data_IF_543980694550
#
_entry.id   IF_543980694550
#
_cell.length_a   1.000
_cell.length_b   1.000
_cell.length_c   1.000
_cell.angle_alpha   90.00
_cell.angle_beta   90.00
_cell.angle_gamma   90.00
#
_symmetry.space_group_name_H-M   'P 1'
#
loop_
_entity.id
_entity.type
_entity.pdbx_description
1 polymer ?
#
# COMPACT_ATOMS: atom_id res chain seq x y z
N UNK A 1 18.98 3.11 10.14
CA UNK A 1 17.73 4.18 9.88
C UNK A 1 16.52 3.18 10.80
N UNK A 2 16.41 3.72 12.11
CA UNK A 2 15.22 3.70 12.55
C UNK A 2 13.92 3.76 12.03
N UNK A 3 13.21 2.48 11.39
CA UNK A 3 11.92 2.40 11.26
C UNK A 3 11.31 2.69 12.44
N UNK A 4 10.33 3.85 12.46
CA UNK A 4 9.56 4.49 13.78
C UNK A 4 8.32 3.69 13.61
N UNK A 5 7.65 3.46 14.43
CA UNK A 5 6.19 3.03 14.42
C UNK A 5 5.26 3.93 14.13
N UNK A 6 4.47 3.59 12.92
CA UNK A 6 3.85 4.75 12.24
C UNK A 6 2.22 4.58 13.99
N UNK A 7 2.21 5.89 14.42
CA UNK A 7 1.82 6.74 15.31
C UNK A 7 -0.08 6.75 14.45
N UNK A 8 -0.22 6.10 13.41
CA UNK A 8 -1.59 6.12 13.37
C UNK A 8 -2.20 4.96 13.89
N UNK A 9 -3.56 5.50 14.10
CA UNK A 9 -4.45 3.90 14.39
C UNK A 9 -5.49 3.34 13.16
N UNK A 10 -5.00 3.69 11.85
CA UNK A 10 -5.19 3.22 10.83
C UNK A 10 -5.15 1.32 11.17
N UNK A 11 -5.79 0.47 10.47
CA UNK A 11 -5.67 -1.05 10.61
C UNK A 11 -4.63 -0.98 9.70
N UNK A 12 -4.17 -0.23 8.70
CA UNK A 12 -2.90 -0.57 7.71
C UNK A 12 -1.59 0.03 8.51
N UNK A 13 -1.56 1.34 9.26
CA UNK A 13 -0.93 1.50 10.23
C UNK A 13 -0.95 0.48 11.33
N UNK A 14 -1.61 -0.31 11.89
CA UNK A 14 -1.32 -1.33 12.19
C UNK A 14 -0.92 -2.64 11.82
N UNK A 15 -1.23 -3.07 11.21
CA UNK A 15 -0.63 -4.20 9.98
C UNK A 15 0.84 -3.61 9.82
N UNK A 16 1.19 -2.69 9.56
CA UNK A 16 2.15 -2.37 9.48
C UNK A 16 3.41 -2.11 10.70
N UNK A 17 3.05 -2.06 11.85
CA UNK A 17 3.10 -2.04 13.27
C UNK A 17 3.41 -3.24 13.48
N UNK A 18 2.63 -4.51 13.64
CA UNK A 18 2.61 -5.67 13.64
C UNK A 18 3.74 -6.42 12.93
N UNK A 19 3.65 -5.87 11.90
CA UNK A 19 4.99 -6.58 11.06
C UNK A 19 5.85 -6.03 11.21
N UNK A 20 6.42 -5.12 11.83
CA UNK A 20 7.73 -3.88 12.10
C UNK A 20 7.67 -4.70 13.77
N UNK A 21 6.70 -5.46 14.34
CA UNK A 21 6.79 -5.78 15.62
C UNK A 21 7.42 -7.13 15.63
N UNK A 22 7.21 -8.06 14.11
CA UNK A 22 7.56 -9.16 13.73
C UNK A 22 9.15 -9.46 13.54
N UNK A 23 9.25 -8.42 12.99
CA UNK A 23 10.92 -8.09 12.83
C UNK A 23 11.64 -7.57 13.75
N UNK A 24 11.43 -6.47 15.10
CA UNK A 24 11.89 -6.44 16.43
C UNK A 24 12.24 -7.85 16.83
N UNK A 25 11.52 -8.54 16.89
CA UNK A 25 11.75 -9.70 17.34
C UNK A 25 13.18 -10.69 17.22
N UNK A 26 13.33 -10.35 16.06
CA UNK A 26 14.86 -10.90 16.01
C UNK A 26 15.89 -9.61 15.18
N UNK A 27 15.65 -8.58 14.61
CA UNK A 27 16.55 -8.19 13.58
C UNK A 27 16.83 -6.93 13.68
N UNK A 28 16.55 -6.14 14.91
CA UNK A 28 16.86 -4.68 15.28
C UNK A 28 18.12 -4.99 15.95
N UNK A 29 18.60 -5.91 17.00
CA UNK A 29 19.83 -6.02 17.53
C UNK A 29 21.52 -5.53 16.48
N UNK A 30 21.11 -6.53 15.18
CA UNK A 30 22.20 -6.29 14.40
C UNK A 30 22.22 -5.20 13.21
N UNK A 31 22.55 -4.03 13.03
CA UNK A 31 22.35 -3.22 11.83
C UNK A 31 22.31 -3.52 10.39
N UNK A 32 21.09 -3.88 9.76
CA UNK A 32 21.07 -4.36 8.61
C UNK A 32 21.69 -3.85 7.92
N UNK A 33 21.79 -2.30 7.36
CA UNK A 33 22.14 -1.22 5.89
C UNK A 33 23.68 -1.81 5.97
N UNK A 34 24.68 -1.65 6.94
CA UNK A 34 26.06 -1.82 6.87
C UNK A 34 26.48 -3.24 6.59
N UNK A 35 25.93 -3.94 7.21
CA UNK A 35 26.90 -5.66 7.41
C UNK A 35 25.85 -6.31 6.34
N UNK A 36 24.44 -6.36 5.54
CA UNK A 36 24.11 -6.85 4.22
C UNK A 36 24.88 -6.54 3.19
N UNK A 37 24.60 -5.32 2.87
CA UNK A 37 25.24 -4.70 1.92
C UNK A 37 27.18 -5.02 2.18
N UNK A 38 27.23 -4.69 2.76
CA UNK A 38 28.85 -5.16 2.79
C UNK A 38 28.90 -6.27 2.79
N UNK A 39 28.44 -7.52 3.29
CA UNK A 39 28.64 -9.08 3.08
C UNK A 39 28.51 -9.29 1.77
N UNK A 40 27.27 -8.66 1.55
CA UNK A 40 26.99 -9.42 -0.71
C UNK A 40 27.98 -8.74 -1.39
N UNK A 41 28.42 -7.54 -1.41
CA UNK A 41 29.39 -6.83 -2.18
C UNK A 41 30.66 -7.62 -1.90
N UNK A 42 31.47 -7.92 -0.23
CA UNK A 42 32.40 -8.83 -0.15
C UNK A 42 32.26 -10.36 -0.67
N UNK A 43 31.38 -11.41 -0.66
CA UNK A 43 31.05 -12.33 -1.07
C UNK A 43 31.07 -12.34 -2.95
N UNK A 44 30.85 -11.88 -3.77
CA UNK A 44 30.75 -11.22 -4.75
C UNK A 44 32.43 -11.33 -5.49
N UNK A 45 33.26 -11.37 -4.27
CA UNK A 45 34.60 -10.82 -4.32
C UNK A 45 35.65 -11.70 -4.09
N UNK A 46 35.08 -12.45 -3.06
CA UNK A 46 36.07 -13.99 -2.35
C UNK A 46 35.45 -15.04 -2.54
N UNK A 47 36.40 -16.21 -2.58
CA UNK A 47 36.11 -17.83 -2.58
C UNK A 47 34.83 -18.05 -1.39
N UNK A 48 33.92 -18.53 -1.33
CA UNK A 48 33.12 -18.30 -0.47
C UNK A 48 33.19 -19.77 0.19
N UNK A 49 33.75 -20.08 1.43
CA UNK A 49 34.28 -21.44 2.32
C UNK A 49 33.25 -21.27 3.24
N UNK A 50 32.40 -20.37 3.60
CA UNK A 50 31.17 -19.91 5.01
C UNK A 50 29.98 -19.99 4.21
N UNK A 51 29.28 -21.27 4.61
CA UNK A 51 27.91 -21.15 3.48
C UNK A 51 27.21 -20.44 4.24
N UNK A 52 27.13 -21.12 5.65
CA UNK A 52 26.39 -21.20 6.57
C UNK A 52 25.85 -18.89 7.00
N UNK A 53 26.65 -18.10 6.83
CA UNK A 53 26.85 -16.65 6.97
C UNK A 53 26.12 -16.13 5.70
N UNK A 54 26.80 -16.98 4.84
CA UNK A 54 25.74 -16.05 3.21
C UNK A 54 24.42 -16.15 3.37
N UNK A 55 23.71 -17.64 3.59
CA UNK A 55 22.75 -17.84 3.90
C UNK A 55 21.44 -17.03 4.78
N UNK A 56 22.46 -16.53 5.40
CA UNK A 56 22.08 -15.96 7.00
C UNK A 56 21.31 -14.83 6.15
N UNK A 57 22.93 -13.86 5.55
CA UNK A 57 22.33 -12.59 4.96
C UNK A 57 22.11 -12.29 3.78
N UNK A 58 21.67 -13.50 3.18
CA UNK A 58 20.83 -13.22 1.84
C UNK A 58 19.05 -13.57 2.28
N UNK A 59 18.93 -14.53 3.36
CA UNK A 59 17.59 -14.65 4.03
C UNK A 59 16.97 -12.83 4.76
N UNK A 60 18.13 -12.12 4.74
CA UNK A 60 17.62 -11.12 6.03
C UNK A 60 17.46 -10.07 4.62
N UNK A 61 18.22 -9.90 3.84
CA UNK A 61 18.30 -9.07 2.53
C UNK A 61 17.16 -9.36 1.74
N UNK A 62 16.50 -10.62 1.61
CA UNK A 62 15.55 -10.46 0.76
C UNK A 62 14.08 -10.25 1.65
N UNK A 63 13.94 -10.98 2.98
CA UNK A 63 13.15 -9.85 4.12
C UNK A 63 12.69 -8.38 3.85
N UNK A 64 13.56 -7.33 3.99
CA UNK A 64 14.26 -5.74 4.19
C UNK A 64 13.39 -6.15 3.00
N UNK A 65 14.14 -6.31 1.70
CA UNK A 65 13.64 -6.02 0.24
C UNK A 65 12.09 -5.93 0.04
N UNK A 66 11.57 -7.44 0.17
CA UNK A 66 10.19 -7.37 0.14
C UNK A 66 9.43 -6.53 1.09
N UNK A 67 10.25 -5.97 2.61
CA UNK A 67 9.42 -4.65 3.14
C UNK A 67 9.75 -3.51 2.66
N UNK A 68 10.67 -2.83 1.91
CA UNK A 68 10.90 -1.85 1.15
C UNK A 68 9.55 -2.18 0.22
N UNK A 69 9.32 -2.66 -0.38
CA UNK A 69 8.68 -3.01 -1.44
C UNK A 69 7.16 -3.11 -1.09
N UNK A 70 7.08 -3.57 0.12
CA UNK A 70 5.36 -3.94 0.84
C UNK A 70 5.17 -2.21 1.18
N UNK A 71 5.99 -1.27 2.15
CA UNK A 71 5.98 -0.10 2.51
C UNK A 71 5.59 0.91 1.55
N UNK A 72 6.53 0.87 0.45
CA UNK A 72 6.35 1.69 -0.68
C UNK A 72 4.62 1.67 -1.35
N UNK A 73 4.49 0.05 -1.52
CA UNK A 73 3.02 -0.24 -2.29
C UNK A 73 1.87 -0.01 -1.34
N UNK A 74 2.41 0.18 0.14
CA UNK A 74 0.96 -0.01 0.94
C UNK A 74 0.82 1.57 1.29
N UNK A 75 1.89 2.59 0.71
CA UNK A 75 2.06 3.82 1.35
C UNK A 75 1.01 4.58 -0.66
N UNK A 76 1.65 3.87 -1.25
CA UNK A 76 1.25 4.49 -2.65
C UNK A 76 -0.22 3.74 -3.02
N UNK A 77 -1.21 2.60 -2.50
CA UNK A 77 -2.38 1.96 -2.50
C UNK A 77 -2.74 3.06 -1.13
N UNK A 78 -2.66 3.40 -0.43
CA UNK A 78 -3.20 4.41 0.35
C UNK A 78 -3.62 5.96 -0.18
N UNK A 79 -2.49 6.77 -0.69
CA UNK A 79 -2.61 7.72 -1.21
C UNK A 79 -3.44 7.39 -2.23
N UNK A 80 -3.46 6.40 -3.60
CA UNK A 80 -4.54 6.22 -4.73
C UNK A 80 -5.63 6.25 -4.61
N UNK A 81 -6.15 5.37 -3.35
CA UNK A 81 -7.34 5.16 -2.39
C UNK A 81 -8.02 6.62 -1.98
N UNK A 82 -6.95 7.73 -1.76
CA UNK A 82 -7.74 9.32 -1.00
C UNK A 82 -7.59 9.90 -2.44
N UNK A 83 -6.94 9.86 -3.19
CA UNK A 83 -6.95 10.27 -4.56
C UNK A 83 -7.96 10.24 -5.54
N UNK A 84 -7.99 8.78 -5.69
CA UNK A 84 -9.68 8.35 -6.32
C UNK A 84 -10.93 8.84 -5.88
N UNK A 85 -10.99 8.53 -4.24
CA UNK A 85 -11.79 9.11 -3.92
C UNK A 85 -12.38 10.59 -3.68
N UNK A 86 -11.38 11.52 -3.93
CA UNK A 86 -11.30 13.09 -3.90
C UNK A 86 -12.13 13.58 -5.38
N UNK A 87 -11.29 12.49 -6.29
CA UNK A 87 -11.48 12.98 -7.72
C UNK A 87 -12.92 12.45 -8.00
N UNK A 88 -13.17 10.91 -7.18
CA UNK A 88 -14.94 10.94 -7.93
C UNK A 88 -15.83 11.80 -7.23
N UNK A 89 -15.62 12.22 -5.84
CA UNK A 89 -16.49 12.80 -5.05
C UNK A 89 -16.61 14.07 -5.55
N UNK A 90 -15.82 14.48 -6.07
CA UNK A 90 -15.43 15.93 -6.82
C UNK A 90 -16.54 16.30 -8.54
N UNK A 91 -16.40 15.34 -9.17
CA UNK A 91 -16.92 14.63 -10.71
C UNK A 91 -18.82 14.48 -10.17
N UNK A 92 -18.56 13.73 -9.45
CA UNK A 92 -20.04 13.33 -8.91
C UNK A 92 -20.98 14.29 -8.48
N UNK A 93 -20.07 14.75 -7.19
CA UNK A 93 -21.34 15.69 -6.63
C UNK A 93 -21.12 17.21 -6.57
N UNK A 94 -20.00 17.71 -7.66
CA UNK A 94 -19.96 19.24 -8.37
C UNK A 94 -20.61 19.31 -9.69
N UNK A 95 -20.12 18.25 -10.54
CA UNK A 95 -20.67 18.02 -11.35
C UNK A 95 -21.55 16.98 -12.08
N UNK A 96 -22.75 16.65 -11.09
CA UNK A 96 -23.41 15.68 -11.29
C UNK A 96 -23.14 14.65 -12.29
N UNK A 97 -22.03 14.47 -12.37
CA UNK A 97 -21.39 13.30 -13.31
C UNK A 97 -21.38 13.28 -14.97
N UNK A 98 -21.59 14.92 -14.93
CA UNK A 98 -21.36 14.98 -16.87
C UNK A 98 -19.86 15.32 -17.15
N UNK A 99 -19.68 14.58 -17.69
CA UNK A 99 -17.95 14.09 -18.30
C UNK A 99 -17.19 15.35 -18.69
N UNK A 100 -18.35 15.94 -20.04
CA UNK A 100 -17.74 16.97 -21.06
C UNK A 100 -17.71 17.92 -19.74
N UNK A 101 -18.97 18.80 -19.20
CA UNK A 101 -18.30 19.92 -18.21
C UNK A 101 -17.25 19.88 -17.43
N UNK A 102 -16.80 18.65 -16.55
CA UNK A 102 -16.17 18.14 -15.54
C UNK A 102 -14.60 18.50 -16.44
N UNK A 103 -14.67 17.92 -18.06
CA UNK A 103 -13.32 17.69 -18.36
C UNK A 103 -12.99 19.67 -19.06
N UNK A 104 -14.20 20.33 -19.49
CA UNK A 104 -14.08 21.77 -19.77
C UNK A 104 -13.20 22.72 -18.93
N UNK A 105 -14.38 22.28 -17.37
CA UNK A 105 -13.92 23.25 -16.30
C UNK A 105 -12.17 22.72 -16.07
N UNK A 106 -11.85 21.57 -16.07
CA UNK A 106 -10.35 21.43 -15.56
C UNK A 106 -9.32 21.70 -16.74
N UNK A 107 -9.62 21.98 -17.94
CA UNK A 107 -8.88 22.42 -18.88
C UNK A 107 -8.71 24.23 -18.76
N UNK A 108 -9.57 24.64 -18.28
CA UNK A 108 -9.80 26.12 -18.10
C UNK A 108 -8.62 25.91 -16.79
N UNK A 109 -9.12 25.41 -15.42
CA UNK A 109 -8.16 25.08 -14.64
C UNK A 109 -6.77 24.92 -14.61
N UNK A 110 -6.42 23.67 -15.34
CA UNK A 110 -4.82 23.76 -15.79
C UNK A 110 -4.32 24.67 -16.93
N UNK A 111 -5.06 25.52 -17.50
CA UNK A 111 -4.43 26.60 -18.10
C UNK A 111 -4.24 27.65 -17.37
N UNK A 112 -5.18 27.93 -16.57
CA UNK A 112 -4.65 29.26 -15.66
C UNK A 112 -3.82 29.01 -14.81
N UNK A 113 -3.15 27.87 -14.26
CA UNK A 113 -2.64 27.10 -12.85
C UNK A 113 -1.19 27.44 -13.78
N UNK A 114 -0.93 26.66 -15.11
CA UNK A 114 0.46 26.18 -16.06
C UNK A 114 0.43 26.66 -16.93
N UNK A 115 -0.37 27.85 -17.32
CA UNK A 115 -0.35 27.98 -18.85
C UNK A 115 -0.58 27.35 -20.02
N UNK A 116 -0.70 27.90 -21.22
CA UNK A 116 -0.58 26.76 -22.32
C UNK A 116 0.49 27.69 -23.54
N UNK A 117 0.75 26.68 -24.20
CA UNK A 117 1.90 27.16 -25.32
C UNK A 117 1.24 27.20 -26.43
N UNK A 118 -0.47 26.67 -26.74
CA UNK A 118 -0.73 27.10 -28.01
C UNK A 118 -1.78 28.64 -27.67
N UNK A 119 -1.82 29.33 -28.80
CA UNK A 119 -2.31 30.87 -29.20
C UNK A 119 -3.44 30.20 -28.89
N UNK A 120 -4.17 29.28 -29.93
CA UNK A 120 -5.50 29.15 -29.78
C UNK A 120 -6.59 28.75 -28.73
N UNK A 121 -5.68 28.48 -27.26
CA UNK A 121 -6.22 28.51 -25.97
C UNK A 121 -6.44 29.68 -26.04
N UNK A 122 -6.23 30.61 -26.16
CA UNK A 122 -6.52 32.27 -25.58
C UNK A 122 -7.27 33.38 -26.80
N UNK A 123 -8.07 33.98 -26.46
CA UNK A 123 -8.85 35.02 -26.84
C UNK A 123 -7.67 36.09 -27.27
N UNK A 124 -8.15 37.11 -28.18
CA UNK A 124 -7.46 38.50 -28.52
C UNK A 124 -7.31 39.12 -27.00
N UNK A 125 -8.05 39.40 -26.35
CA UNK A 125 -7.44 39.64 -24.88
C UNK A 125 -6.77 38.78 -23.95
N UNK A 126 -6.68 38.28 -24.09
CA UNK A 126 -5.83 37.21 -23.69
C UNK A 126 -6.60 36.19 -22.19
N UNK A 127 -8.09 36.39 -22.37
CA UNK A 127 -8.53 35.41 -21.80
C UNK A 127 -8.98 33.99 -22.34
N UNK A 128 -8.61 32.82 -21.27
CA UNK A 128 -9.14 31.69 -21.57
C UNK A 128 -10.22 31.28 -22.69
N UNK A 129 -9.53 30.65 -23.78
CA UNK A 129 -10.84 30.49 -24.64
C UNK A 129 -11.81 29.30 -24.09
N UNK A 130 -13.06 29.29 -24.11
CA UNK A 130 -13.77 28.30 -24.47
C UNK A 130 -13.81 27.25 -25.56
N UNK A 131 -13.74 26.22 -25.67
CA UNK A 131 -13.73 24.83 -26.26
C UNK A 131 -14.31 23.84 -25.11
N UNK A 132 -15.31 22.76 -26.50
CA UNK A 132 -15.89 21.85 -26.13
C UNK A 132 -15.42 20.43 -26.92
N UNK A 133 -14.96 20.85 -27.82
CA UNK A 133 -14.53 19.76 -29.15
C UNK A 133 -13.25 18.32 -28.19
N UNK A 134 -14.02 17.52 -28.46
CA UNK A 134 -12.87 16.39 -28.00
C UNK A 134 -11.46 16.41 -27.83
N UNK A 135 -11.04 16.94 -29.16
CA UNK A 135 -9.69 17.16 -29.70
C UNK A 135 -9.33 18.23 -28.44
N UNK A 136 -9.94 19.69 -27.58
CA UNK A 136 -9.29 20.06 -26.81
C UNK A 136 -9.97 19.63 -25.29
N UNK A 137 -10.52 18.69 -25.57
CA UNK A 137 -10.85 18.59 -24.08
C UNK A 137 -10.61 16.78 -23.58
N UNK A 138 -9.94 16.24 -24.36
CA UNK A 138 -9.85 14.52 -24.15
C UNK A 138 -8.81 14.77 -23.08
N UNK A 139 -7.79 15.67 -22.43
CA UNK A 139 -6.41 15.19 -21.52
C UNK A 139 -7.02 15.47 -20.55
N UNK A 140 -8.54 16.14 -20.28
CA UNK A 140 -8.87 16.83 -19.00
C UNK A 140 -10.52 15.82 -18.35
N UNK A 141 -10.46 15.37 -18.81
CA UNK A 141 -11.67 13.95 -18.57
C UNK A 141 -11.33 13.47 -16.97
N UNK A 142 -12.39 12.89 -16.20
CA UNK A 142 -12.33 12.19 -14.96
C UNK A 142 -11.60 11.10 -15.24
N UNK A 143 -11.59 10.34 -16.97
CA UNK A 143 -11.30 9.22 -16.76
C UNK A 143 -9.51 9.37 -17.24
N UNK A 144 -9.15 10.64 -17.92
CA UNK A 144 -7.66 10.61 -17.62
C UNK A 144 -7.02 11.08 -16.35
N UNK A 145 -8.17 11.97 -15.51
CA UNK A 145 -7.29 12.45 -14.07
C UNK A 145 -7.14 10.55 -13.36
N UNK A 146 -8.04 9.36 -13.64
CA UNK A 146 -8.27 8.32 -12.74
C UNK A 146 -6.83 7.53 -13.07
N UNK A 147 -6.47 7.60 -14.85
CA UNK A 147 -5.40 6.90 -15.14
C UNK A 147 -4.26 7.34 -14.37
N UNK A 148 -3.75 8.52 -13.63
CA UNK A 148 -2.55 8.48 -12.82
C UNK A 148 -2.47 7.53 -11.39
N UNK A 149 -3.78 7.00 -11.15
CA UNK A 149 -4.21 6.49 -9.70
C UNK A 149 -4.67 4.87 -9.75
N UNK A 150 -5.16 4.38 -11.20
CA UNK A 150 -5.86 3.30 -11.01
C UNK A 150 -4.54 2.90 -12.58
N UNK A 151 -4.01 1.58 -12.14
CA UNK A 151 -3.05 1.22 -12.70
C UNK A 151 -3.82 0.35 -14.15
N UNK A 152 -4.73 1.25 -15.21
CA UNK A 152 -5.23 0.86 -16.16
C UNK A 152 -3.95 1.52 -17.18
N UNK A 153 -3.45 0.93 -18.47
CA UNK A 153 -2.42 1.05 -18.98
C UNK A 153 -1.06 0.59 -18.72
N UNK A 154 -0.92 -0.63 -17.14
CA UNK A 154 -0.10 -1.86 -17.03
C UNK A 154 0.89 -3.11 -18.44
N UNK A 155 -0.20 -2.38 -18.92
CA UNK A 155 0.52 -3.61 -20.38
C UNK A 155 0.52 -2.71 -21.21
N UNK A 156 1.10 -1.54 -21.72
CA UNK A 156 1.59 -0.16 -22.74
C UNK A 156 2.93 -0.33 -21.87
N UNK A 157 3.00 0.17 -20.53
CA UNK A 157 4.82 0.18 -19.86
C UNK A 157 4.86 -1.07 -19.63
N UNK A 158 4.81 -1.89 -19.58
CA UNK A 158 5.42 -3.65 -19.39
C UNK A 158 6.39 -3.42 -20.74
N UNK A 159 6.73 -2.63 -21.77
CA UNK A 159 7.91 -2.96 -22.80
C UNK A 159 8.96 -2.60 -22.36
N UNK A 160 9.39 -1.73 -21.41
CA UNK A 160 10.62 -1.05 -21.05
C UNK A 160 11.40 -0.78 -19.69
N UNK A 161 10.36 -1.28 -18.22
CA UNK A 161 10.78 -0.99 -17.40
C UNK A 161 9.89 -2.13 -16.10
N UNK A 162 10.52 -2.89 -15.51
CA UNK A 162 10.23 -3.77 -14.47
C UNK A 162 9.78 -3.44 -13.23
N UNK A 163 8.65 -4.36 -12.73
CA UNK A 163 8.74 -4.16 -11.65
C UNK A 163 7.37 -3.31 -10.74
N UNK A 164 6.46 -2.86 -11.17
CA UNK A 164 5.14 -2.11 -10.99
C UNK A 164 4.42 -3.22 -9.80
N UNK A 165 4.97 -3.34 -8.54
CA UNK A 165 4.04 -3.86 -7.43
C UNK A 165 3.75 -2.46 -6.84
N UNK A 166 2.15 -2.37 -6.35
CA UNK A 166 1.72 -1.37 -6.06
C UNK A 166 1.97 0.43 -6.01
N UNK A 167 2.30 0.56 -6.84
CA UNK A 167 2.03 1.74 -7.63
C UNK A 167 0.96 2.12 -8.47
N UNK A 168 -0.22 1.55 -7.89
CA UNK A 168 -1.43 2.06 -8.16
C UNK A 168 -2.47 1.22 -8.15
N UNK A 169 -3.99 1.38 -7.82
CA UNK A 169 -5.30 0.63 -7.61
C UNK A 169 -5.18 -0.48 -8.85
N UNK A 170 -5.36 -1.62 -8.27
CA UNK A 170 -5.47 -3.00 -9.14
C UNK A 170 -3.94 -3.37 -9.79
N UNK A 171 -2.79 -2.59 -9.65
CA UNK A 171 -1.96 -3.27 -10.17
C UNK A 171 -1.02 -4.33 -9.53
N UNK A 172 -1.29 -4.79 -8.55
CA UNK A 172 -1.06 -6.26 -7.44
C UNK A 172 -2.17 -6.81 -7.23
N UNK A 173 -2.10 -8.33 -7.19
CA UNK A 173 -3.16 -9.34 -6.38
C UNK A 173 -2.68 -9.74 -5.46
N UNK A 174 -3.71 -9.94 -3.98
CA UNK A 174 -3.17 -10.80 -3.14
C UNK A 174 -2.26 -11.44 -3.43
N UNK A 175 -2.15 -12.57 -4.63
CA UNK A 175 -1.24 -13.52 -4.90
C UNK A 175 0.24 -12.94 -4.73
N UNK A 176 0.58 -11.77 -5.00
CA UNK A 176 1.93 -10.77 -4.96
C UNK A 176 2.12 -10.54 -4.01
N UNK A 177 1.80 -10.92 -2.78
CA UNK A 177 1.81 -10.51 -1.14
C UNK A 177 1.75 -11.81 -0.32
N UNK A 178 1.86 -13.05 -1.01
CA UNK A 178 1.65 -14.00 -0.34
C UNK A 178 2.48 -14.84 0.63
N UNK A 179 3.37 -14.36 0.33
CA UNK A 179 4.37 -14.85 1.21
C UNK A 179 4.81 -14.03 2.36
N UNK A 180 4.26 -12.56 2.21
CA UNK A 180 4.21 -11.84 3.13
C UNK A 180 2.94 -11.68 4.15
N UNK A 181 1.68 -12.22 3.37
CA UNK A 181 0.25 -12.40 4.19
C UNK A 181 0.74 -14.05 5.19
N UNK A 182 1.50 -15.07 4.36
CA UNK A 182 2.03 -15.81 5.17
C UNK A 182 2.43 -15.57 6.45
N UNK A 183 3.58 -14.68 6.36
CA UNK A 183 4.49 -14.65 7.49
C UNK A 183 4.00 -14.08 9.08
N UNK A 184 3.04 -13.01 8.01
CA UNK A 184 2.12 -12.23 9.55
C UNK A 184 1.12 -12.98 9.73
N UNK A 185 0.69 -13.91 8.73
CA UNK A 185 -0.94 -14.58 10.02
C UNK A 185 0.21 -15.54 11.11
N UNK A 186 1.29 -16.29 10.56
CA UNK A 186 2.09 -17.09 11.69
C UNK A 186 3.32 -16.68 12.26
N UNK A 187 3.27 -14.91 12.78
CA UNK A 187 4.09 -14.39 13.41
C UNK A 187 4.64 -15.13 14.51
N UNK A 188 3.75 -15.30 15.10
CA UNK A 188 4.02 -16.12 16.79
C UNK A 188 4.61 -17.89 16.41
N UNK A 189 4.82 -18.41 15.41
CA UNK A 189 4.82 -19.54 15.07
C UNK A 189 6.88 -19.62 15.06
N UNK A 190 7.04 -18.36 14.78
CA UNK A 190 9.15 -18.28 15.20
C UNK A 190 8.92 -17.51 16.49
N UNK A 191 8.63 -17.97 17.83
CA UNK A 191 8.52 -17.79 18.84
C UNK A 191 9.90 -18.34 19.50
N UNK A 192 11.43 -17.32 19.69
CA UNK A 192 11.94 -17.87 20.48
C UNK A 192 12.14 -18.18 21.84
N UNK A 193 10.47 -17.95 22.27
CA UNK A 193 10.73 -18.72 23.47
C UNK A 193 10.04 -20.18 23.33
N UNK A 194 9.09 -20.59 22.04
CA UNK A 194 9.03 -22.00 21.69
C UNK A 194 10.83 -22.51 22.01
N UNK A 195 11.80 -21.95 21.26
CA UNK A 195 12.89 -22.81 21.33
C UNK A 195 13.91 -22.48 22.70
N UNK A 196 13.43 -21.67 23.73
CA UNK A 196 13.55 -21.91 24.98
C UNK A 196 12.90 -22.61 26.31
N UNK A 197 11.42 -22.86 25.67
CA UNK A 197 10.67 -24.15 25.89
C UNK A 197 11.19 -25.11 26.13
N UNK A 198 11.28 -25.53 24.88
CA UNK A 198 12.14 -27.10 24.32
C UNK A 198 13.55 -27.50 25.00
N UNK A 199 13.92 -26.27 24.96
CA UNK A 199 15.34 -26.65 26.13
C UNK A 199 15.56 -26.64 27.86
N UNK A 200 13.93 -26.37 28.23
CA UNK A 200 13.83 -27.02 29.34
C UNK A 200 14.46 -25.54 30.54
N UNK A 201 14.24 -24.29 30.26
CA UNK A 201 14.53 -23.39 31.31
C UNK A 201 13.44 -22.37 31.03
N UNK A 202 12.69 -22.67 31.83
CA UNK A 202 11.51 -21.27 31.96
C UNK A 202 12.10 -19.92 31.83
N UNK A 203 11.96 -19.01 30.56
CA UNK A 203 11.97 -17.96 30.81
C UNK A 203 10.84 -17.06 31.48
N UNK A 204 11.40 -16.73 32.91
CA UNK A 204 10.14 -15.92 33.54
C UNK A 204 9.42 -14.55 32.96
N UNK A 205 8.31 -14.54 32.45
CA UNK A 205 7.95 -13.50 31.20
C UNK A 205 7.23 -12.50 32.28
N UNK A 206 7.09 -11.64 31.54
CA UNK A 206 5.99 -9.93 32.61
C UNK A 206 5.56 -9.61 31.32
N UNK A 207 4.16 -9.29 32.16
CA UNK A 207 3.48 -8.09 31.67
C UNK A 207 3.10 -6.53 32.33
N UNK A 208 2.45 -5.59 31.53
CA UNK A 208 2.56 -4.38 32.42
C UNK A 208 0.88 -4.18 32.63
N UNK A 209 0.92 -3.99 34.04
CA UNK A 209 -0.99 -4.02 34.58
C UNK A 209 -1.34 -2.33 34.44
N UNK A 210 -2.43 -2.38 34.66
CA UNK A 210 -3.12 -0.81 34.26
C UNK A 210 -2.77 -0.20 35.14
N UNK A 211 -1.67 -0.36 35.74
CA UNK A 211 -1.22 0.84 36.78
C UNK A 211 0.51 0.83 36.59
N UNK A 212 1.07 0.65 35.46
CA UNK A 212 2.54 0.23 34.80
C UNK A 212 2.94 -0.36 35.69
N UNK A 213 2.69 -1.54 36.25
CA UNK A 213 3.50 -2.78 37.03
C UNK A 213 3.62 -3.65 36.43
N UNK A 214 5.29 -3.94 36.61
CA UNK A 214 5.31 -5.58 35.47
C UNK A 214 4.54 -6.67 36.18
N UNK A 215 3.83 -7.60 35.74
CA UNK A 215 3.37 -8.55 36.89
C UNK A 215 3.71 -10.26 35.98
N UNK A 216 4.28 -10.85 36.67
CA UNK A 216 4.57 -11.73 36.07
C UNK A 216 3.49 -13.14 34.99
N UNK A 217 3.91 -13.22 33.98
CA UNK A 217 2.96 -13.93 33.07
C UNK A 217 2.96 -15.35 33.18
N UNK A 218 2.28 -16.25 32.98
CA UNK A 218 2.02 -17.75 32.77
C UNK A 218 2.09 -18.28 31.80
N UNK A 219 2.68 -18.97 31.54
CA UNK A 219 2.88 -20.46 30.22
C UNK A 219 1.30 -19.75 29.88
N UNK A 220 0.10 -20.62 30.06
CA UNK A 220 -1.34 -19.61 29.66
C UNK A 220 -1.10 -18.61 28.89
N UNK A 221 -1.03 -17.09 29.96
CA UNK A 221 -1.20 -16.37 29.61
C UNK A 221 0.19 -16.23 28.38
N UNK A 222 0.61 -16.49 28.35
CA UNK A 222 1.69 -16.32 27.46
C UNK A 222 1.07 -17.25 26.16
N UNK A 223 0.61 -17.96 25.81
CA UNK A 223 -0.17 -18.80 24.41
C UNK A 223 -1.94 -18.00 24.24
N UNK A 224 -2.00 -17.45 25.94
CA UNK A 224 -3.37 -17.03 25.21
C UNK A 224 -3.08 -15.75 24.13
N UNK A 225 -2.04 -15.00 25.08
CA UNK A 225 -1.56 -13.66 24.21
C UNK A 225 -0.57 -14.33 22.86
N UNK A 226 0.05 -14.87 22.44
CA UNK A 226 0.36 -15.59 20.94
C UNK A 226 -1.10 -15.92 20.78
N UNK A 227 -2.22 -16.73 20.73
CA UNK A 227 -3.10 -17.29 19.67
C UNK A 227 -3.70 -16.01 19.61
N UNK A 228 -4.17 -14.69 20.50
CA UNK A 228 -4.52 -13.54 20.13
C UNK A 228 -3.93 -12.49 19.26
N UNK A 229 -2.52 -12.96 19.18
CA UNK A 229 -1.74 -12.33 18.18
C UNK A 229 -1.81 -12.55 16.93
N UNK A 230 -2.21 -13.99 16.85
CA UNK A 230 -2.01 -14.34 15.48
C UNK A 230 -3.31 -14.58 14.78
N UNK A 231 -4.60 -14.52 15.58
CA UNK A 231 -6.19 -14.22 14.99
C UNK A 231 -5.81 -12.84 14.66
N UNK A 232 -5.82 -11.51 15.47
CA UNK A 232 -5.73 -10.70 15.15
C UNK A 232 -4.78 -10.40 13.63
N UNK A 233 -3.74 -10.53 13.57
CA UNK A 233 -2.90 -10.65 12.51
C UNK A 233 -3.51 -11.27 11.12
N UNK A 234 -4.12 -12.67 11.31
CA UNK A 234 -4.67 -13.46 10.36
C UNK A 234 -6.28 -12.71 9.96
N UNK A 235 -6.87 -11.68 10.85
CA UNK A 235 -7.57 -10.65 10.70
C UNK A 235 -7.58 -9.78 9.34
N UNK A 236 -6.33 -8.97 9.82
CA UNK A 236 -5.96 -8.16 9.36
C UNK A 236 -5.24 -8.68 7.76
N UNK A 237 -3.99 -9.68 8.23
CA UNK A 237 -4.38 -10.05 6.55
C UNK A 237 -5.29 -10.49 5.67
N UNK A 238 -6.49 -11.00 6.34
CA UNK A 238 -7.80 -11.03 5.52
C UNK A 238 -8.12 -9.86 4.83
N UNK A 239 -8.56 -8.36 5.71
CA UNK A 239 -9.26 -7.28 5.31
C UNK A 239 -7.74 -6.42 4.32
N UNK A 240 -6.33 -6.68 4.28
CA UNK A 240 -5.30 -6.18 3.59
C UNK A 240 -5.78 -7.22 2.09
N UNK A 241 -5.80 -8.60 2.25
CA UNK A 241 -6.40 -9.49 0.77
C UNK A 241 -7.66 -8.59 0.12
N UNK A 242 -8.78 -8.27 1.17
CA UNK A 242 -10.14 -8.05 0.42
C UNK A 242 -9.85 -6.58 0.13
N UNK A 243 -9.28 -5.12 0.50
CA UNK A 243 -8.69 -4.26 -0.09
C UNK A 243 -7.91 -4.37 -1.56
N UNK A 244 -6.98 -4.98 -1.37
CA UNK A 244 -6.24 -5.31 -2.66
C UNK A 244 -7.44 -6.15 -3.82
N UNK A 245 -8.00 -7.16 -3.39
CA UNK A 245 -9.00 -7.67 -4.55
C UNK A 245 -9.96 -6.52 -4.84
N UNK A 246 -10.39 -5.59 -4.12
CA UNK A 246 -11.50 -4.30 -4.39
C UNK A 246 -10.51 -3.64 -5.27
N UNK A 247 -9.93 -3.31 -4.78
CA UNK A 247 -8.64 -2.41 -5.50
C UNK A 247 -8.40 -2.80 -7.08
N UNK A 248 -8.07 -4.14 -7.31
CA UNK A 248 -8.38 -5.48 -8.24
C UNK A 248 -9.84 -4.95 -9.59
N UNK A 249 -10.56 -4.93 -8.75
CA UNK A 249 -12.62 -4.70 -9.59
C UNK A 249 -12.10 -3.31 -9.86
N UNK A 250 -11.68 -2.56 -8.80
CA UNK A 250 -11.93 -1.03 -9.70
C UNK A 250 -11.42 -0.74 -10.94
N UNK A 251 -10.09 -1.84 -11.11
CA UNK A 251 -9.35 -1.33 -12.51
C UNK A 251 -10.12 -2.37 -13.24
N UNK A 252 -10.59 -3.31 -12.86
CA UNK A 252 -10.89 -3.87 -14.25
C UNK A 252 -12.65 -3.32 -14.71
N UNK A 253 -12.87 -2.66 -13.57
CA UNK A 253 -14.44 -2.00 -13.91
C UNK A 253 -14.24 -0.43 -14.63
N UNK A 254 -12.77 0.44 -14.19
CA UNK A 254 -12.57 1.18 -14.91
C UNK A 254 -11.94 1.08 -16.21
N UNK A 255 -10.74 -0.34 -16.95
CA UNK A 255 -10.32 -0.74 -18.23
C UNK A 255 -11.74 -0.80 -19.05
N UNK A 256 -13.18 -0.86 -18.50
CA UNK A 256 -14.27 -1.32 -19.33
C UNK A 256 -14.47 0.23 -19.80
N UNK A 257 -14.29 1.11 -19.31
CA UNK A 257 -14.71 2.71 -19.60
C UNK A 257 -14.29 3.21 -20.88
N UNK A 258 -15.11 3.61 -21.55
CA UNK A 258 -14.70 5.00 -22.72
C UNK A 258 -14.15 6.60 -22.23
N UNK A 259 -13.25 6.65 -22.22
CA UNK A 259 -13.10 8.55 -21.58
C UNK A 259 -14.12 9.52 -22.53
N UNK A 260 -14.86 9.36 -24.02
CA UNK A 260 -15.71 9.91 -24.64
C UNK A 260 -17.23 9.53 -24.36
N UNK A 261 -17.47 8.81 -22.69
CA UNK A 261 -19.06 8.53 -22.97
C UNK A 261 -19.35 8.71 -21.40
N UNK A 262 -20.57 8.78 -21.41
CA UNK A 262 -21.17 9.18 -19.97
C UNK A 262 -21.08 7.52 -19.28
N UNK A 263 -20.27 7.72 -17.69
CA UNK A 263 -20.23 6.73 -17.19
C UNK A 263 -20.26 6.73 -15.89
N UNK A 264 -21.56 7.48 -15.79
CA UNK A 264 -22.01 7.75 -14.04
C UNK A 264 -22.34 6.34 -13.40
N UNK A 265 -22.93 5.92 -13.58
CA UNK A 265 -23.24 4.67 -13.07
C UNK A 265 -21.76 4.01 -12.23
N UNK A 266 -21.37 3.39 -13.07
CA UNK A 266 -19.74 3.07 -12.96
C UNK A 266 -18.87 3.70 -11.93
N UNK A 267 -18.96 5.28 -12.46
CA UNK A 267 -17.73 6.03 -11.60
C UNK A 267 -18.35 6.03 -9.90
N UNK A 268 -19.92 6.15 -10.01
CA UNK A 268 -20.51 5.83 -8.39
C UNK A 268 -20.28 4.74 -7.47
N UNK A 269 -20.28 3.44 -8.28
CA UNK A 269 -19.86 2.47 -8.40
C UNK A 269 -18.48 2.09 -7.92
N UNK A 270 -17.38 2.97 -8.32
CA UNK A 270 -15.95 2.53 -8.50
C UNK A 270 -16.00 3.81 -6.68
N UNK A 271 -16.42 4.67 -6.53
CA UNK A 271 -16.75 5.51 -5.32
C UNK A 271 -16.80 4.45 -4.09
N UNK A 272 -18.26 3.61 -4.34
CA UNK A 272 -18.69 2.69 -3.34
C UNK A 272 -17.28 1.76 -2.85
N UNK A 273 -16.71 1.21 -3.75
CA UNK A 273 -15.37 0.23 -4.14
C UNK A 273 -14.56 0.99 -3.06
N UNK A 274 -13.84 2.59 -3.42
CA UNK A 274 -13.54 2.84 -2.32
C UNK A 274 -13.90 3.33 -1.25
N UNK A 275 -14.54 3.77 -0.76
CA UNK A 275 -15.10 3.74 0.39
C UNK A 275 -15.19 2.41 1.24
N UNK A 276 -15.53 1.51 0.49
CA UNK A 276 -15.48 -0.15 1.23
C UNK A 276 -13.42 -0.21 1.75
N UNK A 277 -12.87 0.37 0.97
CA UNK A 277 -11.45 0.01 0.81
C UNK A 277 -11.29 0.34 2.26
N UNK A 278 -11.37 2.18 2.22
CA UNK A 278 -11.57 3.00 3.04
C UNK A 278 -11.82 2.41 4.25
N UNK A 279 -13.81 2.05 4.60
CA UNK A 279 -13.86 0.97 5.52
C UNK A 279 -13.20 -0.24 6.54
N UNK A 280 -12.75 -0.83 5.72
CA UNK A 280 -11.90 -1.94 5.61
C UNK A 280 -10.38 -2.10 6.47
N UNK A 281 -9.48 -0.94 5.68
CA UNK A 281 -8.33 -0.49 5.87
C UNK A 281 -8.43 0.93 6.95
N UNK A 282 -9.51 1.75 7.13
CA UNK A 282 -8.98 2.72 8.16
C UNK A 282 -10.32 3.33 8.70
N UNK A 283 -10.82 1.97 9.11
CA UNK A 283 -12.12 2.13 10.01
C UNK A 283 -11.46 2.49 11.15
N UNK A 284 -11.86 3.39 11.98
CA UNK A 284 -11.28 3.69 13.38
C UNK A 284 -12.32 3.18 14.31
N UNK A 285 -12.28 3.32 15.49
CA UNK A 285 -12.81 3.67 16.65
C UNK A 285 -14.61 4.10 16.26
N UNK A 286 -14.88 3.18 17.14
CA UNK A 286 -15.97 4.03 18.30
C UNK A 286 -15.49 3.39 19.45
#
# INVERSE_FOLDING_TARGET
MQLRRIESETRLAELFNAFMNSLSTFDIISDPVYYSMKVHVQSVDRDLSDVETIYSAYERFERYYQLAILSNGLNQFHSAVLKVEKMLLQYLNEFGGNWKEFAIRNRIISIEEYGSTDDEDFNEDGSIRYQEDWESIRHYTIHTELLSCIGANYHEKKAKHKEVRGEGLGTSRATDYSDFLLMVRNETSFSPFKFFAQQGTPLQLYKENEVGEMEPMTLADTVEAEMNTDIRNGNIADLFTEAIETGYQIRELFESLSADQDHKEEYSQMLQFVQQIKTVTFGFLH
#
